data_IF_677161965380
#
_entry.id   IF_677161965380
#
_cell.length_a   1.000
_cell.length_b   1.000
_cell.length_c   1.000
_cell.angle_alpha   90.00
_cell.angle_beta   90.00
_cell.angle_gamma   90.00
#
_symmetry.space_group_name_H-M   'P 1'
#
loop_
_entity.id
_entity.type
_entity.pdbx_description
1 polymer ?
#
# COMPACT_ATOMS: atom_id res chain seq x y z
N UNK A 1 20.87 -1.75 -9.38
CA UNK A 1 19.40 -1.86 -9.14
C UNK A 1 19.24 -0.84 -7.94
N UNK A 2 20.40 -0.69 -7.01
CA UNK A 2 19.85 -0.39 -5.97
C UNK A 2 19.07 0.71 -5.28
N UNK A 3 18.84 1.97 -6.25
CA UNK A 3 17.93 3.19 -6.24
C UNK A 3 16.81 2.54 -7.32
N UNK A 4 16.77 1.45 -7.58
CA UNK A 4 15.21 1.40 -8.27
C UNK A 4 13.80 1.41 -7.29
N UNK A 5 14.30 0.47 -6.14
CA UNK A 5 13.26 0.11 -4.91
C UNK A 5 12.83 1.11 -4.30
N UNK A 6 13.76 2.55 -3.57
CA UNK A 6 13.08 3.96 -3.29
C UNK A 6 12.68 4.37 -4.39
N UNK A 7 13.00 4.46 -5.38
CA UNK A 7 11.98 5.14 -6.61
C UNK A 7 10.63 4.46 -6.58
N UNK A 8 10.93 3.38 -6.78
CA UNK A 8 9.27 2.40 -6.44
C UNK A 8 8.28 2.72 -5.50
N UNK A 9 9.21 3.03 -4.59
CA UNK A 9 8.43 3.31 -2.94
C UNK A 9 8.18 4.86 -2.81
N UNK A 10 8.48 5.65 -3.41
CA UNK A 10 8.47 7.07 -3.82
C UNK A 10 7.05 7.09 -5.06
N UNK A 11 7.03 6.44 -5.65
CA UNK A 11 5.90 6.14 -6.97
C UNK A 11 4.84 5.40 -6.03
N UNK A 12 4.87 4.50 -4.98
CA UNK A 12 4.14 4.02 -3.99
C UNK A 12 3.52 5.06 -3.39
N UNK A 13 4.13 6.14 -2.79
CA UNK A 13 3.52 7.34 -1.93
C UNK A 13 2.59 8.19 -2.73
N UNK A 14 3.09 8.50 -3.42
CA UNK A 14 2.22 9.69 -4.97
C UNK A 14 1.04 8.48 -5.21
N UNK A 15 0.94 7.11 -5.74
CA UNK A 15 -0.13 6.33 -5.84
C UNK A 15 -0.60 6.23 -4.97
N UNK A 16 -0.97 6.15 -3.49
CA UNK A 16 -1.23 5.93 -2.10
C UNK A 16 -2.53 7.17 -1.97
N UNK A 17 -1.49 8.12 -1.98
CA UNK A 17 -1.92 9.39 -2.08
C UNK A 17 -3.28 9.60 -3.43
N UNK A 18 -3.08 9.92 -4.43
CA UNK A 18 -3.82 9.76 -5.17
C UNK A 18 -4.83 8.48 -5.21
N UNK A 19 -5.04 7.33 -4.79
CA UNK A 19 -5.92 6.48 -4.08
C UNK A 19 -6.95 7.41 -3.29
N UNK A 20 -6.17 7.77 -2.31
CA UNK A 20 -6.86 8.27 -1.17
C UNK A 20 -8.00 9.32 -1.53
N UNK A 21 -7.21 9.87 -2.52
CA UNK A 21 -8.08 11.84 -3.17
C UNK A 21 -9.14 11.43 -3.97
N UNK A 22 -8.97 9.92 -4.75
CA UNK A 22 -10.17 9.68 -5.61
C UNK A 22 -11.04 9.17 -4.37
N UNK A 23 -10.91 8.77 -3.78
CA UNK A 23 -11.63 7.73 -2.17
C UNK A 23 -12.78 8.83 -1.57
N UNK A 24 -11.81 9.84 -1.56
CA UNK A 24 -12.84 11.08 -0.57
C UNK A 24 -13.44 11.42 -1.71
N UNK A 25 -13.18 12.09 -2.97
CA UNK A 25 -13.79 13.18 -4.04
C UNK A 25 -15.55 12.14 -4.43
N UNK A 26 -15.21 10.48 -4.40
CA UNK A 26 -16.70 9.51 -4.61
C UNK A 26 -17.53 9.25 -2.82
N UNK A 27 -16.60 9.55 -1.72
CA UNK A 27 -17.67 9.36 -0.26
C UNK A 27 -18.37 11.22 -0.85
N UNK A 28 -17.80 12.06 -0.55
CA UNK A 28 -18.28 13.49 -0.77
C UNK A 28 -19.22 13.66 -2.02
N UNK A 29 -19.57 13.03 -3.04
CA UNK A 29 -20.60 12.62 -3.86
C UNK A 29 -21.58 12.62 -3.75
N UNK A 30 -22.77 14.07 -3.68
CA UNK A 30 -24.25 14.18 -3.33
C UNK A 30 -25.13 13.55 -4.26
N UNK A 31 -25.77 12.34 -4.17
CA UNK A 31 -26.87 11.80 -5.27
C UNK A 31 -27.67 12.90 -5.73
N UNK A 32 -27.39 14.12 -5.65
CA UNK A 32 -28.56 15.35 -6.40
C UNK A 32 -27.95 15.85 -7.23
N UNK A 33 -26.09 15.63 -7.32
CA UNK A 33 -25.32 16.25 -8.07
C UNK A 33 -25.01 15.79 -9.67
N UNK A 34 -25.00 16.72 -10.48
CA UNK A 34 -24.41 16.27 -11.43
C UNK A 34 -23.61 15.52 -11.80
N UNK A 35 -22.36 15.20 -11.17
CA UNK A 35 -21.06 15.19 -11.00
C UNK A 35 -21.66 13.53 -10.63
N UNK A 36 -22.72 13.16 -9.78
CA UNK A 36 -22.63 11.70 -9.23
C UNK A 36 -22.91 10.74 -10.31
N UNK A 37 -23.51 10.99 -11.84
CA UNK A 37 -23.59 10.34 -12.80
C UNK A 37 -22.30 9.85 -13.32
N UNK A 38 -21.39 10.35 -13.26
CA UNK A 38 -19.79 9.89 -13.09
C UNK A 38 -19.29 8.99 -11.73
N UNK A 39 -20.28 8.62 -10.79
CA UNK A 39 -19.60 7.63 -9.92
C UNK A 39 -19.40 6.57 -9.54
N UNK A 40 -19.93 5.55 -10.60
CA UNK A 40 -19.73 4.62 -11.20
C UNK A 40 -18.35 4.12 -11.41
N UNK A 41 -18.11 5.08 -12.60
CA UNK A 41 -16.92 4.96 -13.43
C UNK A 41 -15.80 5.14 -12.49
N UNK A 42 -15.79 6.11 -11.66
CA UNK A 42 -14.56 6.49 -10.35
C UNK A 42 -14.47 5.74 -9.81
N UNK A 43 -15.42 5.06 -9.15
CA UNK A 43 -15.46 3.49 -8.02
C UNK A 43 -14.62 2.63 -8.67
N UNK A 44 -14.98 2.33 -10.33
CA UNK A 44 -14.46 1.11 -10.81
C UNK A 44 -12.65 1.52 -10.95
N UNK A 45 -12.55 2.80 -11.33
CA UNK A 45 -11.18 3.22 -11.15
C UNK A 45 -10.52 3.23 -9.73
N UNK A 46 -10.99 3.72 -8.71
CA UNK A 46 -10.73 3.19 -7.61
C UNK A 46 -10.15 2.13 -7.09
N UNK A 47 -11.26 1.28 -7.48
CA UNK A 47 -11.28 -0.54 -7.30
C UNK A 47 -9.94 -1.09 -8.21
N UNK A 48 -9.91 -0.85 -9.01
CA UNK A 48 -8.81 -0.77 -10.30
C UNK A 48 -7.19 -0.59 -9.85
N UNK A 49 -7.33 0.43 -9.04
CA UNK A 49 -6.22 1.24 -9.12
C UNK A 49 -5.77 0.57 -7.84
N UNK A 50 -6.81 0.02 -6.94
CA UNK A 50 -6.51 -0.54 -5.39
C UNK A 50 -6.21 -2.05 -5.23
N UNK A 51 -6.23 -2.86 -6.71
CA UNK A 51 -5.83 -3.90 -7.29
C UNK A 51 -4.39 -3.72 -7.84
N UNK A 52 -4.19 -2.99 -8.49
CA UNK A 52 -2.91 -2.64 -9.34
C UNK A 52 -2.08 -2.25 -8.51
N UNK A 53 -2.10 -1.35 -7.47
CA UNK A 53 -1.16 -1.20 -5.92
C UNK A 53 -0.99 -2.36 -5.19
N UNK A 54 -2.13 -3.18 -4.99
CA UNK A 54 -1.75 -4.64 -4.21
C UNK A 54 -0.98 -5.51 -4.70
N UNK A 55 -1.18 -5.54 -6.04
CA UNK A 55 -0.13 -6.62 -7.10
C UNK A 55 1.17 -6.17 -7.03
N UNK A 56 1.82 -5.06 -7.46
CA UNK A 56 2.49 -4.14 -7.37
C UNK A 56 3.51 -4.61 -6.13
N UNK A 57 2.66 -4.13 -5.11
CA UNK A 57 3.44 -4.68 -3.64
C UNK A 57 3.61 -6.30 -3.88
N UNK A 58 2.76 -6.58 -3.90
CA UNK A 58 2.98 -8.44 -4.15
C UNK A 58 3.86 -8.64 -4.83
N UNK A 59 4.07 -8.26 -5.88
CA UNK A 59 5.41 -8.44 -7.12
C UNK A 59 6.38 -8.11 -6.76
N UNK A 60 6.82 -6.45 -5.96
CA UNK A 60 7.65 -6.25 -5.19
C UNK A 60 8.33 -7.26 -3.89
N UNK A 61 7.04 -8.17 -3.29
CA UNK A 61 7.52 -9.06 -2.03
C UNK A 61 8.29 -10.37 -2.62
N UNK A 62 7.57 -11.03 -3.91
CA UNK A 62 7.67 -12.43 -3.94
C UNK A 62 9.11 -12.15 -4.83
N UNK A 63 9.40 -11.09 -5.67
CA UNK A 63 10.81 -10.27 -6.28
C UNK A 63 12.13 -10.30 -5.43
N UNK A 64 11.42 -9.60 -4.15
CA UNK A 64 12.80 -9.57 -3.14
C UNK A 64 12.94 -11.23 -2.71
N UNK A 65 11.96 -12.02 -2.50
CA UNK A 65 12.08 -13.22 -1.30
C UNK A 65 13.04 -14.11 -2.58
N UNK A 66 12.56 -14.16 -3.78
CA UNK A 66 13.37 -14.62 -4.81
C UNK A 66 14.51 -14.55 -5.00
N UNK A 67 14.80 -13.37 -5.73
CA UNK A 67 15.93 -12.70 -5.54
C UNK A 67 16.99 -13.35 -4.02
N UNK A 68 16.71 -12.83 -2.91
CA UNK A 68 17.32 -13.39 -2.18
C UNK A 68 17.61 -14.70 -2.01
N UNK A 69 16.34 -15.60 -1.73
CA UNK A 69 16.50 -17.12 -2.13
C UNK A 69 17.61 -17.89 -3.26
N UNK A 70 17.20 -17.41 -4.32
CA UNK A 70 18.03 -18.10 -5.24
C UNK A 70 19.23 -17.56 -5.89
N UNK A 71 19.18 -16.22 -5.60
CA UNK A 71 20.52 -15.25 -6.27
C UNK A 71 21.43 -15.08 -5.24
N UNK A 72 21.09 -14.60 -3.92
CA UNK A 72 22.25 -14.40 -3.40
C UNK A 72 22.70 -15.51 -1.68
N UNK A 73 21.70 -16.74 -2.07
CA UNK A 73 22.13 -17.70 -1.35
C UNK A 73 22.79 -17.76 0.59
N UNK A 74 22.44 -16.57 0.86
CA UNK A 74 22.91 -15.90 1.62
C UNK A 74 22.06 -15.63 2.95
N UNK A 75 22.51 -16.32 3.99
CA UNK A 75 21.43 -15.84 5.31
C UNK A 75 21.69 -14.50 6.07
N UNK A 76 23.00 -14.13 5.79
CA UNK A 76 23.51 -12.55 5.97
C UNK A 76 22.74 -11.64 5.82
N UNK A 77 22.28 -11.45 3.89
CA UNK A 77 21.39 -10.45 3.87
C UNK A 77 19.91 -10.06 4.36
N UNK A 78 19.46 -11.74 4.55
CA UNK A 78 18.27 -11.58 5.43
C UNK A 78 18.06 -11.36 6.24
N UNK A 79 18.63 -11.60 7.31
CA UNK A 79 19.05 -10.81 8.36
C UNK A 79 19.45 -9.32 9.00
N UNK A 80 19.73 -8.99 7.93
CA UNK A 80 20.48 -7.22 7.87
C UNK A 80 18.87 -6.81 7.14
N UNK A 81 18.07 -7.02 6.73
CA UNK A 81 16.97 -6.33 6.05
C UNK A 81 15.44 -7.23 6.74
N UNK A 82 15.57 -8.35 7.57
CA UNK A 82 14.92 -8.73 8.22
C UNK A 82 13.51 -7.73 8.64
N UNK A 83 13.71 -6.87 9.34
CA UNK A 83 13.06 -6.07 10.32
C UNK A 83 12.30 -4.78 8.82
N UNK A 84 12.81 -4.34 8.08
CA UNK A 84 12.64 -3.87 6.65
C UNK A 84 11.61 -4.39 6.01
N UNK A 85 12.14 -5.49 5.86
CA UNK A 85 10.92 -6.71 4.59
C UNK A 85 9.97 -7.26 5.58
N UNK A 86 9.53 -7.41 7.02
CA UNK A 86 8.68 -7.90 7.86
C UNK A 86 7.72 -6.19 7.82
N UNK A 87 8.10 -4.89 7.89
CA UNK A 87 7.29 -3.90 8.01
C UNK A 87 6.49 -3.99 6.12
N UNK A 88 7.83 -3.85 5.41
CA UNK A 88 6.88 -4.42 4.36
C UNK A 88 5.81 -4.82 4.22
N UNK A 89 5.88 -6.59 4.65
CA UNK A 89 4.78 -7.04 4.44
C UNK A 89 3.70 -6.75 5.59
N UNK A 90 3.76 -6.06 6.39
CA UNK A 90 2.55 -5.70 6.86
C UNK A 90 2.25 -4.46 6.36
N UNK A 91 2.81 -3.70 5.42
CA UNK A 91 1.92 -2.75 4.70
C UNK A 91 1.36 -3.73 3.29
N UNK A 92 2.04 -4.51 3.24
CA UNK A 92 1.16 -5.42 1.72
C UNK A 92 -0.14 -5.95 2.62
N UNK A 93 -0.24 -6.59 3.91
CA UNK A 93 -1.35 -6.95 4.88
C UNK A 93 -2.60 -5.81 4.79
N UNK A 94 -2.19 -4.81 5.18
CA UNK A 94 -2.96 -3.51 5.54
C UNK A 94 -3.45 -3.20 3.74
N UNK A 95 -3.19 -3.19 3.23
CA UNK A 95 -3.41 -2.92 1.80
C UNK A 95 -4.19 -3.90 1.14
N UNK A 96 -4.29 -5.51 1.49
CA UNK A 96 -5.30 -6.20 1.15
C UNK A 96 -6.32 -6.08 2.19
N UNK A 97 -6.36 -6.16 3.50
CA UNK A 97 -7.37 -5.66 4.50
C UNK A 97 -8.23 -4.72 4.08
N UNK A 98 -7.95 -3.31 3.52
CA UNK A 98 -8.10 -2.34 2.89
C UNK A 98 -9.11 -2.34 1.94
N UNK A 99 -8.37 -3.19 0.60
CA UNK A 99 -9.28 -4.19 -0.72
C UNK A 99 -10.62 -4.74 -0.28
N UNK A 100 -10.27 -5.67 1.14
CA UNK A 100 -11.50 -6.47 1.01
C UNK A 100 -12.27 -5.25 1.68
N UNK A 101 -12.22 -4.69 2.73
CA UNK A 101 -13.08 -3.37 3.39
C UNK A 101 -14.09 -2.68 1.96
N UNK A 102 -13.00 -2.40 1.58
CA UNK A 102 -13.69 -1.52 -0.12
C UNK A 102 -14.46 -2.46 -0.62
N UNK A 103 -14.18 -3.57 -0.95
CA UNK A 103 -14.93 -4.47 -1.73
C UNK A 103 -16.67 -4.67 -0.95
N UNK A 104 -15.99 -4.93 0.91
CA UNK A 104 -16.95 -5.73 1.47
C UNK A 104 -18.35 -4.35 2.14
N UNK A 105 -17.80 -3.01 1.80
CA UNK A 105 -18.84 -1.80 2.06
C UNK A 105 -20.48 -2.06 1.44
N UNK A 106 -20.36 -2.22 -0.14
CA UNK A 106 -21.24 -2.48 -0.79
C UNK A 106 -22.62 -3.64 -0.37
N UNK A 107 -22.15 -4.40 0.32
CA UNK A 107 -22.68 -5.24 0.96
C UNK A 107 -23.51 -4.83 2.05
N UNK A 108 -22.78 -3.93 2.83
CA UNK A 108 -23.68 -3.41 4.24
C UNK A 108 -24.84 -2.47 4.01
N UNK A 109 -26.14 -3.15 4.63
CA UNK A 109 -27.60 -2.37 4.38
C UNK A 109 -27.63 -1.61 5.24
N UNK A 110 -26.99 -1.66 6.49
CA UNK A 110 -27.64 -0.76 7.59
C UNK A 110 -26.70 0.42 7.71
N UNK A 111 -27.04 1.45 6.98
CA UNK A 111 -26.60 2.94 6.42
C UNK A 111 -25.40 3.28 7.92
N UNK A 112 -25.49 2.98 9.05
CA UNK A 112 -24.88 3.77 10.28
C UNK A 112 -23.68 2.31 10.53
N UNK A 113 -23.81 2.07 9.88
CA UNK A 113 -22.83 0.15 9.84
C UNK A 113 -21.60 0.82 8.68
N UNK A 114 -22.14 0.87 7.42
CA UNK A 114 -21.58 1.43 6.30
C UNK A 114 -20.87 2.41 6.97
N UNK A 115 -21.23 3.57 7.09
CA UNK A 115 -20.46 4.80 7.58
C UNK A 115 -18.96 4.81 8.39
N UNK A 116 -19.30 3.71 9.24
CA UNK A 116 -18.27 3.06 9.87
C UNK A 116 -17.16 2.15 9.21
N UNK A 117 -17.76 1.40 8.36
CA UNK A 117 -16.75 0.92 7.64
C UNK A 117 -15.73 1.90 6.84
N UNK A 118 -16.63 2.35 6.07
CA UNK A 118 -16.26 3.54 5.22
C UNK A 118 -15.16 4.55 6.04
N UNK A 119 -15.53 5.21 7.47
CA UNK A 119 -14.47 5.75 7.95
C UNK A 119 -13.24 5.09 8.73
N UNK A 120 -13.62 3.56 8.53
CA UNK A 120 -12.48 2.69 8.69
C UNK A 120 -11.40 2.02 7.58
N UNK A 121 -12.14 2.34 6.73
CA UNK A 121 -11.41 1.95 5.12
C UNK A 121 -10.64 3.18 4.55
N UNK A 122 -11.02 4.13 5.14
CA UNK A 122 -10.81 5.40 4.70
C UNK A 122 -9.30 6.05 5.15
N UNK A 123 -9.38 5.60 6.78
CA UNK A 123 -8.26 5.80 7.69
C UNK A 123 -7.12 4.98 7.19
N UNK A 124 -7.25 3.72 7.06
CA UNK A 124 -6.41 2.90 6.83
C UNK A 124 -5.23 2.95 5.66
N UNK A 125 -5.47 4.27 5.00
CA UNK A 125 -4.29 4.36 4.24
C UNK A 125 -3.35 5.43 5.33
N UNK A 126 -3.96 5.94 6.30
CA UNK A 126 -2.97 6.74 7.17
C UNK A 126 -1.90 5.44 7.95
N UNK A 127 -2.48 4.51 8.22
CA UNK A 127 -1.55 3.31 8.92
C UNK A 127 -0.70 2.81 7.75
N UNK A 128 -1.33 2.71 6.24
CA UNK A 128 -0.52 2.31 5.45
C UNK A 128 0.80 2.90 5.03
N UNK A 129 0.18 4.61 5.33
CA UNK A 129 1.52 5.27 4.89
C UNK A 129 2.51 5.72 6.40
N UNK A 130 1.93 5.39 7.39
CA UNK A 130 2.64 5.20 8.65
C UNK A 130 3.63 4.29 8.51
N UNK A 131 3.33 2.86 8.15
CA UNK A 131 4.46 1.47 7.94
C UNK A 131 5.01 2.30 6.67
N UNK A 132 4.40 2.78 5.57
CA UNK A 132 5.32 3.09 4.99
C UNK A 132 6.44 3.89 4.86
N UNK A 133 6.55 4.94 5.45
CA UNK A 133 7.50 5.72 5.68
C UNK A 133 8.51 4.60 6.58
N UNK A 134 7.53 4.19 7.44
CA UNK A 134 8.70 3.98 8.73
C UNK A 134 9.21 2.62 7.82
N UNK A 135 9.24 1.91 6.66
CA UNK A 135 9.53 1.30 5.93
C UNK A 135 11.10 1.79 4.94
N UNK A 136 10.61 2.81 4.62
CA UNK A 136 11.21 3.76 3.87
C UNK A 136 12.30 4.07 4.57
N UNK A 137 12.37 4.40 6.06
CA UNK A 137 13.31 5.10 6.96
C UNK A 137 14.39 4.39 7.35
N UNK A 138 13.58 2.85 7.56
CA UNK A 138 14.25 1.52 7.45
C UNK A 138 15.48 1.09 6.10
N UNK A 139 14.63 1.46 5.17
CA UNK A 139 15.37 1.59 4.21
C UNK A 139 16.41 2.27 3.61
N UNK A 140 16.58 3.48 3.96
CA UNK A 140 17.17 4.63 3.96
C UNK A 140 18.83 4.71 5.08
N UNK A 141 18.34 4.17 6.05
CA UNK A 141 18.65 3.61 6.94
C UNK A 141 20.05 2.71 6.41
N UNK A 142 19.38 1.44 6.43
CA UNK A 142 20.39 0.43 5.62
C UNK A 142 21.18 0.82 4.05
N UNK A 143 20.72 1.55 3.58
CA UNK A 143 21.47 2.43 2.76
C UNK A 143 22.32 2.94 2.83
N UNK A 144 22.29 3.70 3.71
CA UNK A 144 24.06 4.73 4.38
C UNK A 144 24.39 4.27 5.28
N UNK A 145 23.88 3.09 6.55
CA UNK A 145 24.85 2.37 7.58
C UNK A 145 25.10 1.09 7.39
N UNK A 146 24.01 0.26 6.54
CA UNK A 146 24.10 -1.12 6.24
C UNK A 146 25.63 -1.37 5.66
N UNK A 147 26.12 -0.46 4.84
CA UNK A 147 27.62 -1.11 4.22
C UNK A 147 28.81 -0.26 5.16
N UNK A 148 28.68 -1.06 6.59
CA UNK A 148 30.13 -1.58 7.29
C UNK A 148 30.58 -2.62 6.31
N UNK A 149 31.56 -2.88 5.45
CA UNK A 149 32.25 -3.87 4.92
C UNK A 149 33.44 -4.43 6.04
N UNK A 150 33.65 -3.12 7.18
CA UNK A 150 34.17 -3.65 8.28
C UNK A 150 33.38 -4.35 9.23
N UNK A 151 33.36 -5.69 9.30
CA UNK A 151 33.76 -6.61 10.09
C UNK A 151 33.67 -8.38 9.56
#
# INVERSE_FOLDING_TARGET
MKFIHPLVMIGFFVFLYWQRALGQKIAEMKEKSPEFVKRPGLLEQHRTWGYALTGLCLAGLFGGIFITSSVLGAQQPFLQTYGHGFIGSVILGCLVMSLLLGLSIKNVVKPRIRERFLTFHMNMVYVIAAFGLLSAGTGLAILIWGLSPLN
#
